data_IF_237005071703
#
_entry.id   IF_237005071703
#
_cell.length_a   1.000
_cell.length_b   1.000
_cell.length_c   1.000
_cell.angle_alpha   90.00
_cell.angle_beta   90.00
_cell.angle_gamma   90.00
#
_symmetry.space_group_name_H-M   'P 1'
#
loop_
_entity.id
_entity.type
_entity.pdbx_description
1 polymer ?
#
# COMPACT_ATOMS: atom_id res chain seq x y z
N UNK A 1 9.64 -6.84 9.92
CA UNK A 1 9.51 -6.56 8.06
C UNK A 1 10.61 -5.75 7.51
N UNK A 2 11.30 -5.64 7.08
CA UNK A 2 12.65 -4.92 6.75
C UNK A 2 12.06 -4.43 5.65
N UNK A 3 12.20 -2.78 5.66
CA UNK A 3 11.53 -2.23 4.62
C UNK A 3 12.70 -1.55 3.97
N UNK A 4 12.39 -1.83 3.00
CA UNK A 4 13.51 -1.39 1.42
C UNK A 4 13.41 -0.03 1.17
N UNK A 5 13.95 0.90 1.72
CA UNK A 5 12.93 2.42 1.58
C UNK A 5 14.02 3.11 0.71
N UNK A 6 13.82 3.20 -0.22
CA UNK A 6 14.48 4.14 -1.21
C UNK A 6 13.31 5.04 -2.02
N UNK A 7 13.62 6.25 -1.65
CA UNK A 7 12.49 7.31 -2.08
C UNK A 7 13.40 8.47 -3.48
N UNK A 8 14.40 8.26 -3.39
CA UNK A 8 15.30 8.28 -4.87
C UNK A 8 14.85 7.29 -6.17
N UNK A 9 14.53 6.36 -5.95
CA UNK A 9 14.09 5.24 -6.63
C UNK A 9 12.91 5.37 -7.10
N UNK A 10 12.19 6.20 -6.40
CA UNK A 10 10.66 5.99 -6.34
C UNK A 10 10.32 7.58 -7.50
N UNK A 11 11.40 8.54 -6.99
CA UNK A 11 11.24 9.65 -7.84
C UNK A 11 12.16 9.20 -9.18
N UNK A 12 13.04 9.10 -9.44
CA UNK A 12 13.43 8.47 -10.47
C UNK A 12 12.74 7.57 -11.32
N UNK A 13 12.02 7.03 -10.54
CA UNK A 13 11.13 6.12 -11.89
C UNK A 13 9.59 7.05 -11.77
N UNK A 14 9.64 8.15 -11.24
CA UNK A 14 8.39 8.53 -11.49
C UNK A 14 6.74 8.06 -10.84
N UNK A 15 7.24 7.01 -9.84
CA UNK A 15 5.93 5.90 -9.26
C UNK A 15 5.59 5.32 -10.08
N UNK A 16 5.86 4.37 -11.21
CA UNK A 16 5.43 3.20 -11.99
C UNK A 16 4.67 2.50 -10.96
N UNK A 17 5.16 2.12 -10.24
CA UNK A 17 4.26 0.69 -9.19
C UNK A 17 2.66 1.96 -8.91
N UNK A 18 2.69 2.97 -8.99
CA UNK A 18 1.67 4.02 -8.25
C UNK A 18 1.37 4.13 -9.53
N UNK A 19 1.44 3.97 -11.13
CA UNK A 19 0.78 3.87 -11.96
C UNK A 19 -0.02 2.87 -12.27
N UNK A 20 0.78 1.55 -12.10
CA UNK A 20 0.58 0.27 -12.19
C UNK A 20 -0.45 -0.35 -11.00
N UNK A 21 0.08 -0.50 -10.12
CA UNK A 21 -0.48 -1.49 -9.21
C UNK A 21 0.01 -1.04 -7.59
N UNK A 22 -0.78 0.28 -7.35
CA UNK A 22 -0.53 0.50 -5.96
C UNK A 22 -0.69 -0.69 -5.33
N UNK A 23 -0.07 -0.52 -3.73
CA UNK A 23 0.03 -1.58 -2.57
C UNK A 23 -0.92 -1.26 -1.66
N UNK A 24 -0.59 -2.06 -1.21
CA UNK A 24 -1.57 -2.15 0.28
C UNK A 24 -0.99 -2.45 1.33
N UNK A 25 -1.95 -1.36 2.68
CA UNK A 25 -1.03 -1.76 3.90
C UNK A 25 -0.94 -3.09 4.85
N UNK A 26 -0.38 -3.61 4.63
CA UNK A 26 0.03 -5.08 4.99
C UNK A 26 -0.76 -5.06 6.88
N UNK A 27 -0.17 -4.30 7.41
CA UNK A 27 -0.22 -4.52 9.09
C UNK A 27 -1.19 -3.53 9.48
N UNK A 28 -2.51 -3.85 9.70
CA UNK A 28 -3.52 -3.42 10.73
C UNK A 28 -2.97 -2.31 11.59
N UNK A 29 -2.27 -2.31 12.42
CA UNK A 29 -1.73 -1.95 13.59
C UNK A 29 -1.11 -0.34 13.06
N UNK A 30 0.08 -0.85 12.22
CA UNK A 30 0.47 0.40 11.92
C UNK A 30 -0.48 1.40 10.78
N UNK A 31 -1.94 0.53 10.00
CA UNK A 31 -2.82 1.15 9.43
C UNK A 31 -3.55 2.46 10.35
N UNK A 32 -3.93 1.67 12.18
CA UNK A 32 -4.60 2.29 12.48
C UNK A 32 -4.00 3.34 13.23
N UNK A 33 -2.37 3.37 13.30
CA UNK A 33 -1.45 4.54 13.83
C UNK A 33 -1.69 5.96 12.86
N UNK A 34 -1.85 5.36 11.21
CA UNK A 34 -1.89 6.49 10.20
C UNK A 34 -3.35 7.13 10.49
N UNK A 35 -4.30 6.11 10.70
CA UNK A 35 -5.76 6.88 9.91
C UNK A 35 -6.90 6.49 11.04
N UNK A 36 -6.41 6.43 12.16
CA UNK A 36 -7.52 6.20 13.38
C UNK A 36 -6.63 6.49 14.62
N UNK A 37 -5.83 7.18 14.36
CA UNK A 37 -4.51 7.59 15.85
C UNK A 37 -4.24 6.47 16.98
N UNK A 38 -3.74 5.47 16.14
CA UNK A 38 -3.81 4.06 16.72
C UNK A 38 -4.39 3.41 17.47
N UNK A 39 -5.84 3.69 17.30
CA UNK A 39 -7.07 3.09 17.59
C UNK A 39 -7.56 1.92 17.10
N UNK A 40 -7.86 1.24 17.64
CA UNK A 40 -8.85 -0.60 16.78
C UNK A 40 -10.20 0.54 16.23
N UNK A 41 -10.54 -0.08 15.40
CA UNK A 41 -11.95 0.31 14.32
C UNK A 41 -12.29 -1.09 13.80
N UNK A 42 -13.46 -0.52 13.47
CA UNK A 42 -13.87 -1.42 12.90
C UNK A 42 -14.34 -1.46 11.30
N UNK A 43 -14.80 -2.86 10.67
CA UNK A 43 -15.12 -2.64 8.84
C UNK A 43 -15.63 -1.22 8.77
N UNK A 44 -16.59 -0.96 9.32
CA UNK A 44 -18.18 -0.36 8.98
C UNK A 44 -17.26 0.68 9.26
N UNK A 45 -16.43 1.33 10.46
CA UNK A 45 -16.12 2.94 10.64
C UNK A 45 -14.90 3.09 9.28
N UNK A 46 -14.17 1.71 8.94
CA UNK A 46 -13.33 1.98 7.75
C UNK A 46 -14.02 2.22 6.45
N UNK A 47 -14.88 1.85 6.27
CA UNK A 47 -15.76 1.79 4.81
C UNK A 47 -16.13 3.55 4.80
N UNK A 48 -16.47 3.88 5.80
CA UNK A 48 -16.87 5.25 6.05
C UNK A 48 -15.56 6.05 5.88
N UNK A 49 -14.54 5.49 6.72
CA UNK A 49 -13.35 6.76 6.30
C UNK A 49 -12.87 6.44 4.96
N UNK A 50 -12.56 5.04 4.27
CA UNK A 50 -12.25 5.44 2.85
C UNK A 50 -12.95 6.48 1.93
N UNK A 51 -14.27 6.79 2.15
CA UNK A 51 -14.81 7.56 1.24
C UNK A 51 -14.40 8.74 1.27
N UNK A 52 -13.70 9.76 2.67
CA UNK A 52 -13.20 10.87 2.66
C UNK A 52 -11.91 10.77 2.40
N UNK A 53 -10.87 9.93 2.35
CA UNK A 53 -9.58 9.75 2.21
C UNK A 53 -8.60 9.06 1.26
N UNK A 54 -9.39 8.73 -0.22
CA UNK A 54 -8.46 8.38 -1.58
C UNK A 54 -8.32 7.49 -1.09
N UNK A 55 -9.20 6.80 -0.47
CA UNK A 55 -8.83 4.89 -0.16
C UNK A 55 -9.67 4.25 -0.29
N UNK A 56 -9.63 2.94 -0.46
CA UNK A 56 -10.58 1.92 -1.11
C UNK A 56 -10.29 0.41 -0.10
N UNK A 57 -11.20 -0.28 -0.49
CA UNK A 57 -11.24 -1.86 0.06
C UNK A 57 -11.03 -2.83 -1.05
N UNK A 58 -10.53 -3.18 -1.57
CA UNK A 58 -9.52 -3.68 -2.31
C UNK A 58 -10.21 -5.39 -1.15
N UNK A 59 -10.76 -6.24 -2.26
CA UNK A 59 -11.26 -7.49 -1.86
C UNK A 59 -10.17 -8.92 -1.71
N UNK A 60 -9.71 -9.23 -0.87
CA UNK A 60 -8.79 -10.48 -1.21
C UNK A 60 -9.48 -11.64 -0.66
N UNK A 61 -10.17 -12.00 -1.49
CA UNK A 61 -10.30 -13.83 -1.52
C UNK A 61 -12.02 -13.60 -0.07
N UNK A 62 -12.62 -12.43 -0.06
CA UNK A 62 -13.70 -12.07 0.99
C UNK A 62 -13.04 -11.37 2.17
N UNK A 63 -11.82 -10.97 1.93
CA UNK A 63 -10.73 -9.98 3.21
C UNK A 63 -11.13 -8.78 2.52
N UNK A 64 -11.81 -7.81 2.76
CA UNK A 64 -11.54 -6.48 2.75
C UNK A 64 -10.33 -6.08 3.64
N UNK A 65 -9.55 -5.31 2.59
CA UNK A 65 -7.36 -4.69 2.63
C UNK A 65 -7.89 -3.28 2.17
N UNK A 66 -7.35 -2.24 3.05
CA UNK A 66 -7.04 -0.74 2.39
C UNK A 66 -6.18 -1.44 1.63
N UNK A 67 -6.39 0.24 0.45
CA UNK A 67 -5.12 0.19 -0.66
C UNK A 67 -5.87 1.82 -0.79
N UNK A 68 -4.73 2.60 -1.74
CA UNK A 68 -4.77 3.47 -2.10
C UNK A 68 -6.15 3.22 -3.29
N UNK A 69 -6.87 4.07 -3.47
CA UNK A 69 -8.12 4.02 -4.98
C UNK A 69 -7.06 4.06 -6.06
N UNK A 70 -7.57 3.21 -6.91
CA UNK A 70 -6.51 3.67 -8.11
C UNK A 70 -7.74 3.37 -9.19
N UNK A 71 -7.49 4.32 -10.59
CA UNK A 71 -7.92 4.51 -12.27
C UNK A 71 -7.31 4.41 -12.89
N UNK A 72 -7.25 4.50 -13.96
CA UNK A 72 -7.00 4.59 -14.99
C UNK A 72 -5.90 5.56 -15.59
N UNK A 73 -5.73 6.74 -14.16
CA UNK A 73 -4.18 8.06 -14.14
C UNK A 73 -3.17 7.13 -13.07
N UNK A 74 -3.80 5.93 -12.53
CA UNK A 74 -3.30 4.98 -11.71
C UNK A 74 -3.44 5.50 -10.23
N UNK A 75 -2.89 5.54 -9.32
CA UNK A 75 -3.00 5.67 -7.66
C UNK A 75 -3.05 7.05 -7.47
N UNK A 76 -4.47 7.06 -6.24
CA UNK A 76 -4.76 8.70 -5.69
C UNK A 76 -3.92 9.07 -5.43
N UNK A 77 -2.49 8.77 -4.82
CA UNK A 77 -1.74 9.79 -4.40
C UNK A 77 -0.62 9.99 -5.54
N UNK A 78 -0.59 9.27 -7.04
CA UNK A 78 0.57 9.67 -7.96
C UNK A 78 0.87 11.24 -7.72
N UNK A 79 1.28 11.73 -7.71
CA UNK A 79 2.55 12.63 -8.10
C UNK A 79 3.36 13.25 -9.18
N UNK A 80 3.64 14.63 -9.73
CA UNK A 80 4.55 14.75 -10.71
C UNK A 80 6.08 13.78 -10.23
N UNK A 81 6.51 13.50 -9.15
CA UNK A 81 7.83 13.50 -8.80
C UNK A 81 7.77 11.85 -7.78
N UNK A 82 6.53 11.10 -8.61
CA UNK A 82 6.32 10.02 -8.03
C UNK A 82 5.35 9.84 -6.81
N UNK A 83 5.32 8.99 -5.74
CA UNK A 83 4.12 8.96 -4.77
C UNK A 83 4.33 10.11 -3.63
N UNK A 84 3.29 11.28 -4.01
CA UNK A 84 2.96 12.35 -2.92
C UNK A 84 2.62 11.75 -1.35
N UNK A 85 2.85 10.79 -0.93
CA UNK A 85 2.48 10.28 0.59
C UNK A 85 3.48 10.21 1.10
N UNK A 86 4.09 10.77 2.39
CA UNK A 86 4.69 10.61 3.44
C UNK A 86 5.17 9.00 3.21
N UNK A 87 6.72 8.88 3.57
CA UNK A 87 7.34 7.41 4.02
C UNK A 87 6.31 6.89 5.31
N UNK A 88 6.10 7.70 6.12
CA UNK A 88 5.26 6.97 7.43
C UNK A 88 3.92 6.53 7.08
N UNK A 89 3.61 7.39 5.87
CA UNK A 89 2.08 7.07 5.23
C UNK A 89 1.96 5.95 4.54
N UNK A 90 2.89 5.98 3.90
CA UNK A 90 2.85 4.95 2.25
C UNK A 90 2.35 3.23 3.02
N UNK A 91 1.39 2.87 1.73
CA UNK A 91 1.23 1.37 1.99
C UNK A 91 3.23 0.08 1.88
N UNK A 92 2.50 -0.72 3.34
CA UNK A 92 3.47 -1.70 3.32
C UNK A 92 4.28 -2.20 1.86
N UNK A 93 3.09 -2.99 1.33
CA UNK A 93 4.12 -3.21 -0.02
C UNK A 93 4.22 -2.05 -1.09
N UNK A 94 4.06 -0.91 -0.69
CA UNK A 94 5.05 0.43 -1.48
C UNK A 94 6.80 0.42 -1.05
N UNK A 95 6.07 0.30 0.11
CA UNK A 95 7.62 0.32 0.71
C UNK A 95 8.72 -0.85 0.68
N UNK A 96 8.39 -1.76 0.37
CA UNK A 96 8.90 -3.29 0.27
C UNK A 96 9.27 -3.40 -0.77
N UNK A 97 8.79 -2.87 -2.09
CA UNK A 97 9.48 -3.19 -2.84
C UNK A 97 10.69 -3.16 -3.11
N UNK A 98 11.11 -4.06 -3.54
CA UNK A 98 12.64 -4.30 -3.87
C UNK A 98 13.24 -4.14 -5.88
N UNK A 99 13.78 -3.19 -5.86
CA UNK A 99 14.19 -2.54 -6.99
C UNK A 99 15.09 -3.56 -7.66
N UNK A 100 14.90 -3.90 -8.82
CA UNK A 100 16.16 -4.59 -9.64
C UNK A 100 17.31 -3.31 -10.38
N UNK A 101 17.60 -2.92 -10.05
CA UNK A 101 18.81 -1.56 -10.31
C UNK A 101 19.44 -1.93 -12.15
N UNK A 102 19.53 -3.21 -11.95
CA UNK A 102 19.67 -3.45 -13.57
C UNK A 102 19.13 -2.81 -14.77
N UNK A 103 17.71 -2.64 -14.27
CA UNK A 103 16.31 -2.77 -15.25
C UNK A 103 16.51 -0.96 -15.57
N UNK A 104 16.83 -0.20 -14.18
CA UNK A 104 17.48 0.76 -15.09
C UNK A 104 17.82 1.49 -15.95
N UNK A 105 18.82 0.82 -16.14
CA UNK A 105 19.39 0.80 -17.87
C UNK A 105 18.34 1.14 -19.34
N UNK A 106 17.47 -0.11 -18.84
CA UNK A 106 16.80 -0.52 -19.77
C UNK A 106 15.29 0.62 -20.15
N UNK A 107 15.16 1.62 -19.21
CA UNK A 107 14.11 2.95 -19.14
C UNK A 107 12.78 2.48 -18.35
N UNK A 108 13.11 0.87 -17.90
CA UNK A 108 11.78 0.47 -16.79
C UNK A 108 12.53 -0.12 -15.59
N UNK A 109 11.77 0.38 -14.98
CA UNK A 109 12.31 -0.27 -13.33
C UNK A 109 11.19 -1.56 -13.06
N UNK A 110 11.55 -2.48 -13.12
CA UNK A 110 11.12 -3.54 -12.60
C UNK A 110 11.26 -3.52 -10.66
N UNK A 111 10.08 -4.17 -9.75
CA UNK A 111 10.09 -4.34 -8.84
C UNK A 111 9.91 -5.66 -8.61
N UNK A 112 10.17 -6.24 -7.26
CA UNK A 112 10.11 -7.52 -6.79
C UNK A 112 9.39 -6.86 -5.55
N UNK A 113 8.56 -8.07 -4.95
CA UNK A 113 7.62 -7.60 -3.44
C UNK A 113 8.00 -9.07 -3.03
N UNK A 114 8.67 -8.78 -1.80
CA UNK A 114 8.95 -10.13 -0.88
C UNK A 114 7.73 -10.42 -0.31
N UNK A 115 8.35 -11.98 -0.14
CA UNK A 115 7.21 -12.83 -0.01
C UNK A 115 6.25 -12.76 1.43
N UNK A 116 6.79 -11.92 2.44
CA UNK A 116 5.61 -11.65 3.98
C UNK A 116 4.74 -10.22 3.72
N UNK A 117 5.00 -9.78 1.82
CA UNK A 117 3.80 -8.63 1.38
C UNK A 117 2.94 -9.36 0.68
N UNK A 118 3.21 -10.89 0.31
CA UNK A 118 2.81 -10.98 -0.75
C UNK A 118 0.99 -11.16 -0.50
N UNK A 119 -0.42 -11.78 -1.19
CA UNK A 119 -1.49 -11.65 -1.37
C UNK A 119 -2.15 -12.19 -0.20
N UNK A 120 -1.35 -13.74 0.26
CA UNK A 120 -1.80 -14.84 1.17
C UNK A 120 -1.53 -14.08 2.07
N UNK A 121 0.01 -13.56 2.67
CA UNK A 121 0.00 -13.03 4.08
C UNK A 121 -0.68 -12.01 4.03
N UNK A 122 -0.59 -10.87 3.38
CA UNK A 122 -1.81 -9.47 3.62
C UNK A 122 -3.64 -9.98 4.38
N UNK A 123 -3.49 -11.14 3.03
CA UNK A 123 -4.69 -11.55 3.81
C UNK A 123 -5.23 -12.22 4.92
N UNK A 124 -4.46 -13.31 5.23
CA UNK A 124 -4.20 -13.70 6.63
C UNK A 124 -4.41 -12.90 7.85
N UNK A 125 -3.11 -11.60 7.56
CA UNK A 125 -3.49 -10.84 8.64
C UNK A 125 -4.60 -9.98 9.12
N UNK A 126 -5.23 -9.33 7.90
CA UNK A 126 -6.23 -8.68 7.61
C UNK A 126 -7.48 -9.69 8.13
N UNK A 127 -7.57 -10.75 7.79
CA UNK A 127 -8.72 -11.92 8.29
C UNK A 127 -8.95 -11.64 9.81
N UNK A 128 -7.48 -12.43 10.85
CA UNK A 128 -7.29 -12.34 12.33
C UNK A 128 -7.84 -11.13 12.45
N UNK A 129 -7.19 -9.82 12.02
CA UNK A 129 -7.55 -8.28 12.32
C UNK A 129 -9.35 -8.44 12.73
N UNK A 130 -9.70 -8.68 11.52
CA UNK A 130 -11.08 -8.50 11.18
C UNK A 130 -11.97 -9.63 12.36
N UNK A 131 -11.47 -10.39 12.83
CA UNK A 131 -11.98 -11.40 13.68
C UNK A 131 -11.89 -10.81 15.39
N UNK A 132 -10.95 -9.94 15.10
CA UNK A 132 -10.70 -9.74 16.73
C UNK A 132 -11.50 -8.41 17.18
N UNK A 133 -11.93 -7.92 16.00
CA UNK A 133 -12.65 -6.66 16.28
C UNK A 133 -13.76 -6.58 15.33
N UNK A 134 -14.11 -7.59 15.32
CA UNK A 134 -15.35 -8.08 14.22
C UNK A 134 -17.15 -8.23 15.43
#
# INVERSE_FOLDING_TARGET
>A
MHIHRDQQICRQCGGLCCQGHPGCWTDPRRFAEIFFAGRNFTLDELKTRCTTIGLQLRNYSGVPVPAPRSDESGCAFLAEQGCGLGEDQRPCQCLGLIPDIETLFTGEIHCRLPGDLSYGTIREIWRQFWQETG
#
